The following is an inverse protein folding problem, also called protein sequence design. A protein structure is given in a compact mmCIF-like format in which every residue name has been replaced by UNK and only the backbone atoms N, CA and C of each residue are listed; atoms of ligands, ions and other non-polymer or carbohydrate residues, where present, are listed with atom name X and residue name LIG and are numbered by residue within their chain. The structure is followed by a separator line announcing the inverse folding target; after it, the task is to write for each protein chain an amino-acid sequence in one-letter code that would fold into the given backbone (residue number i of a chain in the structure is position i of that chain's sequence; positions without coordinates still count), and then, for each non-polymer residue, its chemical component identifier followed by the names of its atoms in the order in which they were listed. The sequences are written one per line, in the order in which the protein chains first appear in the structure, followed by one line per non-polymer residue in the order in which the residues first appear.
data_IF_034453849821
#
_entry.id   IF_034453849821
#
_cell.length_a   1.000
_cell.length_b   1.000
_cell.length_c   1.000
_cell.angle_alpha   90.00
_cell.angle_beta   90.00
_cell.angle_gamma   90.00
#
_symmetry.space_group_name_H-M   'P 1'
#
loop_
_entity.id
_entity.type
_entity.pdbx_description
1 polymer ?
#
# COMPACT_ATOMS: atom_id res chain seq x y z
N UNK A 1 -27.06 -1.41 0.42
CA UNK A 1 -25.59 -1.03 -0.34
C UNK A 1 -25.46 0.35 -0.14
N UNK A 2 -24.24 0.21 1.64
CA UNK A 2 -23.62 1.28 1.30
C UNK A 2 -22.66 1.46 0.79
N UNK A 3 -22.07 0.83 -0.30
CA UNK A 3 -21.12 1.19 -1.13
C UNK A 3 -20.82 1.34 -2.54
N UNK A 4 -21.07 2.94 -2.55
CA UNK A 4 -20.66 3.72 -3.93
C UNK A 4 -19.90 5.24 -3.44
N UNK A 5 -18.96 4.71 -3.07
CA UNK A 5 -18.11 5.71 -2.66
C UNK A 5 -17.61 6.71 -4.22
N UNK A 6 -18.60 7.75 -4.25
CA UNK A 6 -18.44 8.49 -5.50
C UNK A 6 -17.31 8.90 -5.54
N UNK A 7 -16.11 8.93 -4.55
CA UNK A 7 -14.92 9.48 -4.00
C UNK A 7 -13.37 8.77 -4.45
N UNK A 8 -13.82 7.08 -4.47
CA UNK A 8 -12.55 6.35 -4.60
C UNK A 8 -12.02 6.43 -5.48
N UNK A 9 -12.27 7.12 -6.84
CA UNK A 9 -11.57 7.13 -7.98
C UNK A 9 -10.56 8.80 -8.03
N UNK A 10 -11.11 9.63 -7.17
CA UNK A 10 -10.11 11.33 -6.78
C UNK A 10 -9.26 10.41 -5.72
N UNK A 11 -10.02 9.54 -4.79
CA UNK A 11 -8.75 9.10 -3.28
C UNK A 11 -7.58 8.41 -4.13
N UNK A 12 -8.07 6.98 -5.07
CA UNK A 12 -7.28 6.70 -5.88
C UNK A 12 -6.35 7.47 -6.86
N UNK A 13 -6.38 8.59 -7.38
CA UNK A 13 -5.58 9.15 -7.99
C UNK A 13 -4.65 9.87 -7.36
N UNK A 14 -5.70 10.41 -6.35
CA UNK A 14 -4.50 11.38 -5.10
C UNK A 14 -3.26 10.21 -4.40
N UNK A 15 -3.62 9.24 -4.42
CA UNK A 15 -2.61 7.98 -3.25
C UNK A 15 -1.65 7.68 -4.97
N UNK A 16 -2.11 7.87 -5.61
CA UNK A 16 -0.98 6.92 -7.10
C UNK A 16 -0.06 8.78 -7.53
N UNK A 17 -0.50 9.98 -7.51
CA UNK A 17 0.38 10.96 -7.51
C UNK A 17 1.36 10.93 -6.47
N UNK A 18 1.01 10.72 -5.02
CA UNK A 18 1.56 10.79 -4.48
C UNK A 18 2.80 9.74 -4.13
N UNK A 19 2.68 8.28 -4.44
CA UNK A 19 3.07 7.32 -4.91
C UNK A 19 4.26 7.78 -5.87
N UNK A 20 4.08 8.19 -6.93
CA UNK A 20 4.68 8.72 -7.85
C UNK A 20 5.60 9.53 -7.60
N UNK A 21 5.34 10.59 -6.79
CA UNK A 21 6.49 11.56 -6.82
C UNK A 21 7.41 11.29 -5.57
N UNK A 22 7.28 10.25 -4.82
CA UNK A 22 7.93 9.65 -3.29
C UNK A 22 8.67 8.63 -4.13
N UNK A 23 8.23 8.04 -5.83
CA UNK A 23 9.30 7.07 -6.16
C UNK A 23 10.58 8.16 -6.54
N UNK A 24 10.32 9.26 -7.38
CA UNK A 24 10.75 10.15 -7.94
C UNK A 24 12.07 10.86 -7.17
N UNK A 25 11.59 10.89 -5.84
CA UNK A 25 12.13 11.76 -4.86
C UNK A 25 13.09 10.60 -3.78
N UNK A 26 12.80 9.21 -4.16
CA UNK A 26 13.56 8.13 -3.75
C UNK A 26 14.65 7.65 -4.95
N UNK A 27 14.46 7.92 -5.89
CA UNK A 27 15.01 7.95 -7.07
C UNK A 27 16.41 8.69 -6.99
N UNK A 28 16.13 10.36 -6.77
CA UNK A 28 17.08 11.47 -6.42
C UNK A 28 18.16 11.26 -5.44
N UNK A 29 17.38 11.26 -4.55
CA UNK A 29 18.09 10.70 -3.10
C UNK A 29 19.12 9.70 -2.99
N UNK A 30 18.55 8.37 -3.68
CA UNK A 30 19.75 7.22 -3.25
C UNK A 30 20.44 7.17 -4.81
N UNK A 31 20.11 8.19 -5.92
CA UNK A 31 20.83 8.06 -6.88
C UNK A 31 21.13 7.03 -8.12
N UNK A 32 19.36 6.70 -8.20
CA UNK A 32 19.52 5.69 -8.63
C UNK A 32 18.79 6.19 -10.85
N UNK A 33 19.93 5.75 -11.81
CA UNK A 33 19.84 6.63 -12.49
C UNK A 33 18.44 5.86 -13.53
N UNK A 34 17.79 4.80 -13.60
CA UNK A 34 16.88 4.19 -14.08
C UNK A 34 15.42 4.17 -13.03
N UNK A 35 14.30 4.12 -13.92
CA UNK A 35 12.70 5.05 -12.93
C UNK A 35 12.23 3.63 -12.66
N UNK A 36 12.84 2.44 -13.78
CA UNK A 36 12.06 1.16 -13.13
C UNK A 36 12.90 0.49 -12.30
N UNK A 37 13.84 1.18 -12.30
CA UNK A 37 14.72 -0.09 -10.72
C UNK A 37 15.00 1.10 -9.65
N UNK A 38 13.88 2.50 -9.49
CA UNK A 38 13.70 2.77 -8.70
C UNK A 38 12.38 2.72 -8.07
N UNK A 39 11.14 2.24 -8.91
CA UNK A 39 10.01 1.25 -8.29
C UNK A 39 10.37 0.90 -7.44
N UNK A 40 11.26 -0.67 -8.64
CA UNK A 40 11.52 -1.81 -7.97
C UNK A 40 12.07 -1.76 -6.36
N UNK A 41 13.50 -0.75 -6.19
CA UNK A 41 13.95 -0.92 -4.70
C UNK A 41 12.80 -0.19 -3.83
N UNK A 42 11.83 1.18 -4.41
CA UNK A 42 10.83 1.50 -3.65
C UNK A 42 9.80 0.73 -2.88
N UNK A 43 9.47 -0.71 -4.28
CA UNK A 43 8.63 -1.59 -3.56
C UNK A 43 9.25 -2.48 -3.07
N UNK A 44 10.10 -2.69 -2.89
CA UNK A 44 10.69 -4.10 -2.10
C UNK A 44 10.86 -3.22 -1.14
N UNK A 45 11.62 -1.78 -0.82
CA UNK A 45 11.71 -1.17 0.57
C UNK A 45 10.57 -0.94 1.47
N UNK A 46 9.10 -0.52 0.86
CA UNK A 46 8.33 -0.15 1.35
C UNK A 46 6.72 -0.42 0.83
N UNK A 47 6.45 -1.45 -0.07
CA UNK A 47 5.82 -2.70 -0.85
C UNK A 47 4.48 -3.56 0.63
N UNK A 48 5.51 -3.41 1.25
CA UNK A 48 5.27 -4.04 2.63
C UNK A 48 4.00 -3.12 3.49
N UNK A 49 4.44 -2.35 3.39
CA UNK A 49 3.14 -1.08 3.80
C UNK A 49 1.85 -1.27 3.53
N UNK A 50 1.56 -0.99 1.85
CA UNK A 50 0.64 -1.63 1.07
C UNK A 50 0.06 -2.51 0.77
N UNK A 51 0.73 -3.95 1.18
CA UNK A 51 0.24 -4.83 1.87
C UNK A 51 -0.49 -5.13 3.14
N UNK A 52 0.04 -4.51 4.02
CA UNK A 52 -0.66 -4.78 5.53
C UNK A 52 -1.82 -3.37 5.03
N UNK A 53 -2.04 -2.61 5.05
CA UNK A 53 -3.13 -1.66 4.36
C UNK A 53 -4.22 -2.81 4.08
N UNK A 54 -3.97 -3.82 2.76
CA UNK A 54 -4.75 -4.16 2.09
C UNK A 54 -5.14 -5.37 2.63
N UNK A 55 -3.98 -6.24 2.84
CA UNK A 55 -4.45 -7.88 3.71
C UNK A 55 -4.91 -7.58 4.87
N UNK A 56 -4.64 -6.75 5.44
CA UNK A 56 -4.72 -6.23 7.14
C UNK A 56 -6.53 -5.72 7.55
N UNK A 57 -7.01 -4.90 6.49
CA UNK A 57 -8.07 -4.45 6.68
C UNK A 57 -8.68 -4.16 5.61
N UNK A 58 -8.58 -4.42 4.37
CA UNK A 58 -9.24 -4.69 2.74
C UNK A 58 -9.92 -5.68 2.58
N UNK A 59 -8.57 -6.69 2.31
CA UNK A 59 -9.06 -8.45 1.59
C UNK A 59 -10.16 -8.69 2.24
N UNK A 60 -11.37 -8.93 1.48
CA UNK A 60 -12.38 -9.94 2.18
C UNK A 60 -12.59 -11.23 2.77
N UNK A 61 -11.62 -11.79 2.17
CA UNK A 61 -10.55 -13.34 2.71
C UNK A 61 -10.02 -13.51 3.73
N UNK A 62 -9.38 -12.40 4.50
CA UNK A 62 -8.30 -11.90 5.14
C UNK A 62 -8.05 -13.13 5.99
N UNK A 63 -9.09 -13.27 6.61
CA UNK A 63 -9.50 -14.70 7.38
C UNK A 63 -8.76 -15.67 7.19
N UNK A 64 -8.88 -16.17 5.81
CA UNK A 64 -8.86 -18.08 5.44
C UNK A 64 -7.53 -17.89 4.47
N UNK A 65 -6.88 -16.30 4.21
CA UNK A 65 -5.69 -16.28 3.06
C UNK A 65 -4.32 -15.98 4.30
N UNK A 66 -3.27 -17.57 3.85
CA UNK A 66 -2.31 -17.39 5.05
C UNK A 66 -1.18 -16.15 4.96
N UNK A 67 -1.71 -15.54 3.78
CA UNK A 67 -0.56 -14.42 3.26
C UNK A 67 -1.08 -13.28 4.51
N UNK A 68 -2.43 -13.05 4.32
CA UNK A 68 -3.16 -12.09 4.95
C UNK A 68 -3.49 -11.99 6.49
N UNK A 69 -3.39 -13.48 7.28
CA UNK A 69 -3.24 -13.68 8.28
C UNK A 69 -1.98 -13.38 9.31
N UNK A 70 -0.87 -12.92 8.22
CA UNK A 70 0.47 -12.39 8.91
C UNK A 70 0.36 -10.93 9.05
N UNK A 71 -0.56 -10.35 8.82
CA UNK A 71 -0.90 -8.69 8.88
C UNK A 71 -2.15 -8.46 9.12
N UNK A 72 -2.65 -9.42 9.94
CA UNK A 72 -4.12 -9.11 10.92
C UNK A 72 -3.83 -8.07 12.19
N UNK A 73 -4.72 -7.01 12.16
CA UNK A 73 -4.25 -6.13 13.58
C UNK A 73 -4.16 -7.05 14.72
N UNK A 74 -3.49 -6.25 15.67
CA UNK A 74 -3.22 -7.18 17.25
C UNK A 74 -4.80 -6.76 17.80
N UNK A 75 -5.60 -7.99 18.18
CA UNK A 75 -6.81 -8.29 18.72
C UNK A 75 -6.78 -6.77 19.41
N UNK A 76 -7.62 -6.10 19.22
CA UNK A 76 -7.98 -5.13 20.15
C UNK A 76 -8.24 -5.22 21.68
N UNK A 77 -7.67 -5.23 22.48
CA UNK A 77 -7.73 -5.49 23.62
C UNK A 77 -9.12 -4.75 24.01
N UNK A 78 -10.17 -5.63 24.69
CA UNK A 78 -11.53 -5.03 25.13
C UNK A 78 -11.18 -4.71 26.43
N UNK A 79 -10.57 -3.50 26.58
CA UNK A 79 -10.35 -2.56 27.94
C UNK A 79 -11.79 -2.08 27.97
#
# INVERSE_FOLDING_TARGET
MPDRCTHLRELLKVQKNIIERHIDDHKWFLHIPDRQEAIADFIEKFGWIMRELYCGYICSVRLECEIAKQYLPPRADPN
#
